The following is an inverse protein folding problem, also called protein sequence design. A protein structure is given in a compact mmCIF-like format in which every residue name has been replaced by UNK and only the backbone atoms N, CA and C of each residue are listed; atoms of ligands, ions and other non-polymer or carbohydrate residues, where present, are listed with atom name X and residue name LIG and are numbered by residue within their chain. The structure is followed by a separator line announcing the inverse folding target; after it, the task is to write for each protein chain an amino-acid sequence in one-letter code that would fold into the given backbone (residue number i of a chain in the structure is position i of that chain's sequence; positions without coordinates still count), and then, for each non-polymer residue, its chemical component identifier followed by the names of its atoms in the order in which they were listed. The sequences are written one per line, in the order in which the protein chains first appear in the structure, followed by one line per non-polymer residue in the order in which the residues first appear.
data_IF_313869947676
#
_entry.id   IF_313869947676
#
_cell.length_a   1.000
_cell.length_b   1.000
_cell.length_c   1.000
_cell.angle_alpha   90.00
_cell.angle_beta   90.00
_cell.angle_gamma   90.00
#
_symmetry.space_group_name_H-M   'P 1'
#
loop_
_entity.id
_entity.type
_entity.pdbx_description
1 polymer ?
#
# COMPACT_ATOMS: atom_id res chain seq x y z
N UNK A 1 32.96 2.23 3.87
CA UNK A 1 32.72 1.44 2.95
C UNK A 1 31.73 0.48 2.76
N UNK A 2 30.69 0.42 2.96
CA UNK A 2 29.44 0.35 1.71
C UNK A 2 28.85 -1.21 1.91
N UNK A 3 27.42 -1.08 2.58
CA UNK A 3 26.64 -1.70 1.56
C UNK A 3 25.42 -1.02 1.86
N UNK A 4 25.65 -0.26 1.60
CA UNK A 4 24.39 0.89 1.04
C UNK A 4 23.70 0.34 -0.15
N UNK A 5 22.39 0.44 -0.30
CA UNK A 5 21.21 0.28 -1.69
C UNK A 5 21.50 -1.01 -2.34
N UNK A 6 20.23 -2.16 -1.47
CA UNK A 6 19.33 -2.83 -2.32
C UNK A 6 18.04 -2.81 -1.69
N UNK A 7 17.28 -1.55 -1.64
CA UNK A 7 15.42 -1.01 -1.70
C UNK A 7 15.57 -1.04 -3.02
N UNK A 8 15.29 -1.59 -3.91
CA UNK A 8 14.82 -1.76 -5.32
C UNK A 8 15.24 -3.15 -6.15
N UNK A 9 13.84 -3.39 -6.93
CA UNK A 9 13.47 -4.31 -7.84
C UNK A 9 12.79 -5.83 -7.03
N UNK A 10 12.15 -5.75 -6.91
CA UNK A 10 11.05 -6.73 -6.72
C UNK A 10 9.91 -5.84 -7.39
N UNK A 11 9.94 -5.79 -8.84
CA UNK A 11 8.32 -5.59 -9.44
C UNK A 11 7.42 -5.84 -9.15
N UNK A 12 6.50 -6.42 -7.98
CA UNK A 12 5.14 -6.76 -7.42
C UNK A 12 4.78 -6.15 -7.73
N UNK A 13 3.71 -6.45 -9.05
CA UNK A 13 2.86 -5.06 -9.50
C UNK A 13 1.62 -5.72 -8.58
N UNK A 14 1.54 -5.99 -7.42
CA UNK A 14 0.45 -6.66 -6.82
C UNK A 14 0.74 -6.48 -5.03
N UNK A 15 1.62 -5.93 -4.99
CA UNK A 15 1.79 -5.65 -3.46
C UNK A 15 0.88 -4.14 -2.85
N UNK A 16 0.88 -4.04 -2.04
CA UNK A 16 -0.44 -3.01 -1.10
C UNK A 16 0.25 -2.53 0.14
N UNK A 17 0.60 -1.34 -0.66
CA UNK A 17 1.32 -0.54 1.25
C UNK A 17 0.14 0.15 2.31
N UNK A 18 0.26 -0.50 3.24
CA UNK A 18 -0.31 -0.31 4.40
C UNK A 18 -0.35 1.30 4.52
N UNK A 19 -1.01 2.16 4.71
CA UNK A 19 -0.28 3.31 5.18
C UNK A 19 -1.22 4.12 6.43
N UNK A 20 -1.03 4.05 7.81
CA UNK A 20 -1.86 4.69 8.48
C UNK A 20 -1.97 6.15 8.34
N UNK A 21 -0.93 6.87 7.67
CA UNK A 21 -1.34 8.14 7.43
C UNK A 21 -2.60 8.85 6.61
N UNK A 22 -2.43 7.78 5.62
CA UNK A 22 -3.46 7.89 4.58
C UNK A 22 -4.95 7.83 4.28
N UNK A 23 -5.86 9.47 4.54
CA UNK A 23 -7.07 9.48 5.07
C UNK A 23 -8.21 8.41 3.59
N UNK A 24 -7.63 8.01 2.50
CA UNK A 24 -8.13 7.20 1.06
C UNK A 24 -6.96 6.64 0.83
N UNK A 25 -6.73 4.83 0.48
CA UNK A 25 -5.76 4.45 -0.16
C UNK A 25 -6.31 4.11 -1.87
N UNK A 26 -5.21 4.46 -2.48
CA UNK A 26 -5.31 4.43 -3.68
C UNK A 26 -4.90 2.99 -4.58
N UNK A 27 -5.34 3.04 -5.96
CA UNK A 27 -5.30 1.54 -6.76
C UNK A 27 -4.68 1.68 -8.20
N UNK A 28 -4.18 1.81 -8.58
CA UNK A 28 -4.26 1.85 -10.51
C UNK A 28 -4.90 0.43 -10.90
N UNK A 29 -5.05 -0.71 -10.41
CA UNK A 29 -5.44 -1.69 -10.38
C UNK A 29 -7.50 -1.66 -10.25
N UNK A 30 -7.79 -1.53 -11.74
CA UNK A 30 -9.60 -1.47 -11.13
C UNK A 30 -10.26 -3.02 -11.14
N UNK A 31 -9.36 -3.85 -11.09
CA UNK A 31 -10.04 -5.03 -11.36
C UNK A 31 -9.92 -5.57 -9.75
N UNK A 32 -9.43 -4.95 -9.03
CA UNK A 32 -9.23 -5.43 -7.75
C UNK A 32 -10.32 -5.42 -6.41
N UNK A 33 -10.80 -4.10 -7.44
CA UNK A 33 -12.48 -3.48 -6.52
C UNK A 33 -12.96 -4.18 -6.69
N UNK A 34 -14.00 -4.36 -5.94
CA UNK A 34 -15.31 -5.50 -5.16
C UNK A 34 -16.41 -4.42 -6.20
N UNK A 35 -16.38 -2.94 -5.85
CA UNK A 35 -18.14 -1.99 -5.84
C UNK A 35 -17.24 -0.87 -6.74
N UNK A 36 -16.29 -1.44 -7.83
CA UNK A 36 -15.95 0.01 -9.13
C UNK A 36 -16.45 0.99 -9.64
N UNK A 37 -17.10 2.40 -9.09
CA UNK A 37 -18.13 3.11 -9.78
C UNK A 37 -16.85 4.25 -10.22
N UNK A 38 -16.94 4.64 -11.67
CA UNK A 38 -16.53 5.33 -12.53
C UNK A 38 -16.79 6.80 -11.71
N UNK A 39 -16.21 7.70 -11.46
CA UNK A 39 -16.41 9.20 -11.83
C UNK A 39 -17.21 9.98 -12.56
N UNK A 40 -18.23 10.59 -12.80
CA UNK A 40 -18.69 11.78 -14.21
C UNK A 40 -17.45 12.48 -14.32
N UNK A 41 -17.42 12.78 -13.34
CA UNK A 41 -16.04 14.30 -13.77
C UNK A 41 -15.02 13.42 -13.09
N UNK A 42 -13.59 13.92 -13.56
CA UNK A 42 -12.19 13.47 -12.81
C UNK A 42 -11.78 14.44 -11.83
N UNK A 43 -11.53 13.46 -10.34
CA UNK A 43 -11.02 14.47 -9.16
C UNK A 43 -9.84 14.37 -9.20
N UNK A 44 -9.22 15.49 -9.26
CA UNK A 44 -8.09 15.95 -8.90
C UNK A 44 -7.60 15.95 -7.48
N UNK A 45 -7.02 15.14 -6.87
CA UNK A 45 -6.01 14.50 -5.61
C UNK A 45 -5.21 14.98 -5.31
N UNK A 46 -5.04 16.06 -3.80
CA UNK A 46 -3.71 16.13 -3.76
C UNK A 46 -2.85 14.86 -2.86
N UNK A 47 -1.82 14.75 -3.45
CA UNK A 47 -1.15 13.43 -2.50
C UNK A 47 0.33 14.41 -1.93
N UNK A 48 1.22 13.59 -0.59
CA UNK A 48 1.55 13.95 0.51
C UNK A 48 2.79 14.71 -0.24
N UNK A 49 3.52 15.10 -1.75
CA UNK A 49 4.50 15.72 -1.97
C UNK A 49 3.61 17.09 -2.90
N UNK A 50 2.18 17.63 -2.77
CA UNK A 50 2.21 18.33 -3.08
C UNK A 50 1.69 18.75 -4.58
N UNK A 51 1.96 17.62 -5.52
CA UNK A 51 1.54 17.63 -6.64
C UNK A 51 -0.07 17.27 -6.51
N UNK A 52 -0.66 17.00 -8.27
CA UNK A 52 -2.31 16.40 -8.05
C UNK A 52 -1.96 15.56 -9.31
N UNK A 53 -2.68 14.49 -8.75
CA UNK A 53 -3.01 13.14 -9.03
C UNK A 53 -4.94 13.51 -9.65
N UNK A 54 -4.59 12.57 -10.80
CA UNK A 54 -6.68 12.02 -11.36
C UNK A 54 -6.81 11.09 -10.42
N UNK A 55 -8.37 10.83 -10.03
CA UNK A 55 -9.08 9.58 -9.78
C UNK A 55 -10.10 9.72 -10.69
N UNK A 56 -10.28 8.40 -11.15
CA UNK A 56 -11.17 8.36 -12.13
C UNK A 56 -12.60 7.45 -11.69
N UNK A 57 -12.74 7.19 -10.61
CA UNK A 57 -13.43 6.27 -10.16
C UNK A 57 -13.24 5.54 -8.49
N UNK A 58 -13.99 5.61 -7.67
CA UNK A 58 -14.08 4.93 -6.64
C UNK A 58 -14.29 3.24 -5.81
N UNK A 59 -14.27 2.63 -5.32
CA UNK A 59 -15.18 1.83 -4.86
C UNK A 59 -14.26 0.64 -3.23
N UNK A 60 -14.85 0.02 -2.81
CA UNK A 60 -14.12 -1.19 -1.94
C UNK A 60 -13.39 -2.17 -2.60
N UNK A 61 -12.25 -2.17 -1.62
CA UNK A 61 -11.00 -3.19 -1.74
C UNK A 61 -11.31 -4.43 -0.42
N UNK A 62 -11.73 -5.34 -0.89
CA UNK A 62 -11.54 -6.53 -0.16
C UNK A 62 -9.89 -7.08 0.25
N UNK A 63 -9.54 -6.78 1.46
CA UNK A 63 -8.05 -7.32 1.83
C UNK A 63 -8.17 -8.45 2.53
N UNK A 64 -7.52 -9.95 2.98
CA UNK A 64 -7.38 -10.36 4.04
C UNK A 64 -5.72 -10.48 4.64
N UNK A 65 -5.85 -10.06 5.47
CA UNK A 65 -4.34 -9.95 6.10
C UNK A 65 -3.82 -10.89 7.21
N UNK A 66 -2.77 -11.80 6.67
CA UNK A 66 -2.12 -12.81 7.67
C UNK A 66 -1.25 -12.00 8.36
N UNK A 67 -1.58 -11.62 9.77
CA UNK A 67 -0.48 -10.87 10.85
C UNK A 67 0.74 -12.17 11.01
N UNK A 68 1.51 -12.24 10.89
CA UNK A 68 2.97 -12.89 11.16
C UNK A 68 3.18 -12.10 11.92
N UNK A 69 3.14 -12.85 13.60
CA UNK A 69 3.74 -12.37 14.52
C UNK A 69 5.22 -13.33 14.79
N UNK A 70 6.27 -12.36 14.43
CA UNK A 70 7.59 -13.28 14.69
C UNK A 70 7.73 -12.74 16.29
N UNK A 71 7.80 -13.85 16.76
CA UNK A 71 7.77 -14.61 18.40
C UNK A 71 9.17 -14.17 17.99
N UNK A 72 9.96 -12.95 18.52
CA UNK A 72 11.81 -13.17 18.65
C UNK A 72 11.39 -14.28 20.31
N UNK A 73 12.02 -15.07 20.04
CA UNK A 73 12.11 -16.03 20.59
C UNK A 73 13.66 -15.81 21.82
N UNK A 74 13.06 -14.77 22.99
CA UNK A 74 14.47 -14.38 23.27
C UNK A 74 15.05 -15.58 24.03
N UNK A 75 16.10 -16.57 23.81
CA UNK A 75 16.76 -17.22 24.31
C UNK A 75 17.86 -16.84 25.90
N UNK A 76 16.56 -16.94 27.19
CA UNK A 76 17.86 -16.66 27.99
C UNK A 76 18.86 -18.00 27.78
N UNK A 77 20.46 -17.15 27.54
CA UNK A 77 21.21 -17.54 28.33
C UNK A 77 21.05 -17.63 29.77
N UNK A 78 21.35 -19.37 30.32
CA UNK A 78 21.51 -19.08 31.65
C UNK A 78 22.61 -18.88 32.36
N UNK A 79 23.14 -18.35 33.20
CA UNK A 79 23.73 -18.37 33.85
C UNK A 79 23.07 -18.59 35.97
#
# INVERSE_FOLDING_TARGET
MSAEYACHLETFSDVWHIDSGATEHMSNRREWFSSYKKFDTVENIKIGDGKYIQAIGSGDLCFSCFIIFLLSMGAKVSQ
#
